data_IF_247799770446
#
_entry.id   IF_247799770446
#
_cell.length_a   1.000
_cell.length_b   1.000
_cell.length_c   1.000
_cell.angle_alpha   90.00
_cell.angle_beta   90.00
_cell.angle_gamma   90.00
#
_symmetry.space_group_name_H-M   'P 1'
#
loop_
_entity.id
_entity.type
_entity.pdbx_description
1 polymer ?
#
# COMPACT_ATOMS: atom_id res chain seq x y z
N UNK A 1 40.99 0.93 -84.24
CA UNK A 1 42.22 1.59 -84.60
C UNK A 1 43.63 1.61 -83.92
N UNK A 2 44.41 1.05 -83.85
CA UNK A 2 45.93 1.46 -83.09
C UNK A 2 45.88 1.79 -81.30
N UNK A 3 46.50 0.51 -80.58
CA UNK A 3 47.88 0.00 -80.41
C UNK A 3 48.96 1.18 -80.81
N UNK A 4 49.53 1.75 -80.13
CA UNK A 4 50.78 0.69 -79.16
C UNK A 4 51.86 2.35 -78.40
N UNK A 5 52.51 1.70 -76.87
CA UNK A 5 53.39 2.84 -76.35
C UNK A 5 54.76 2.76 -76.50
N UNK A 6 55.22 2.93 -75.67
CA UNK A 6 55.62 2.88 -74.20
C UNK A 6 57.07 3.44 -73.34
N UNK A 7 57.00 3.10 -72.09
CA UNK A 7 58.17 3.31 -71.46
C UNK A 7 58.11 4.21 -70.21
N UNK A 8 57.64 3.08 -69.09
CA UNK A 8 59.34 3.25 -68.10
C UNK A 8 59.72 4.02 -67.15
N UNK A 9 60.35 4.19 -65.96
CA UNK A 9 60.52 3.45 -64.97
C UNK A 9 61.06 4.40 -63.04
N UNK A 10 60.79 3.82 -62.43
CA UNK A 10 61.50 4.17 -61.10
C UNK A 10 60.79 4.35 -59.71
N UNK A 11 60.19 3.34 -59.12
CA UNK A 11 61.16 2.39 -57.59
C UNK A 11 61.07 3.63 -56.88
N UNK A 12 60.63 3.00 -55.49
CA UNK A 12 61.23 2.11 -54.63
C UNK A 12 59.69 2.01 -53.44
N UNK A 13 59.78 0.86 -52.79
CA UNK A 13 58.63 0.27 -51.70
C UNK A 13 58.52 0.72 -50.54
N UNK A 14 57.48 1.16 -50.25
CA UNK A 14 56.90 1.47 -48.49
C UNK A 14 56.03 0.34 -47.64
N UNK A 15 56.35 0.26 -47.09
CA UNK A 15 55.80 -0.84 -46.06
C UNK A 15 54.31 -0.64 -46.15
N UNK A 16 53.34 -1.92 -45.80
CA UNK A 16 51.90 -2.01 -45.41
C UNK A 16 51.99 -1.65 -44.16
N UNK A 17 51.69 -0.31 -43.82
CA UNK A 17 50.95 0.15 -42.61
C UNK A 17 49.52 -0.93 -42.09
N UNK A 18 50.23 -1.15 -40.47
CA UNK A 18 49.40 -2.63 -39.86
C UNK A 18 47.56 -1.26 -39.95
N UNK A 19 46.81 -2.01 -39.57
CA UNK A 19 45.46 -1.97 -39.18
C UNK A 19 45.94 -1.48 -37.81
N UNK A 20 45.27 -0.07 -37.62
CA UNK A 20 45.73 0.18 -36.18
C UNK A 20 44.39 -0.72 -35.55
N UNK A 21 45.15 -1.64 -34.17
CA UNK A 21 44.44 -2.44 -33.54
C UNK A 21 43.31 -1.09 -32.82
N UNK A 22 41.94 -1.58 -33.29
CA UNK A 22 41.19 -0.55 -32.19
C UNK A 22 41.05 -0.95 -30.86
N UNK A 23 41.00 -0.16 -29.85
CA UNK A 23 41.13 -0.57 -28.51
C UNK A 23 40.05 -1.28 -27.75
N UNK A 24 40.40 -2.54 -27.30
CA UNK A 24 38.76 -3.40 -26.43
C UNK A 24 38.81 -3.05 -25.21
N UNK A 25 39.27 -1.52 -24.85
CA UNK A 25 39.37 -1.52 -23.64
C UNK A 25 37.72 -0.76 -22.90
N UNK A 26 36.83 -0.48 -23.60
CA UNK A 26 35.85 0.55 -23.36
C UNK A 26 34.66 -0.66 -22.89
N UNK A 27 34.68 -1.77 -23.41
CA UNK A 27 33.49 -2.90 -23.08
C UNK A 27 33.88 -3.33 -21.77
N UNK A 28 35.22 -4.09 -21.03
CA UNK A 28 35.24 -4.64 -20.18
C UNK A 28 35.42 -3.69 -18.55
N UNK A 29 35.48 -2.39 -18.81
CA UNK A 29 35.37 -1.23 -17.86
C UNK A 29 34.31 -1.11 -17.46
N UNK A 30 32.95 -1.25 -18.35
CA UNK A 30 31.29 -0.88 -18.01
C UNK A 30 30.94 -2.09 -17.36
N UNK A 31 31.38 -3.64 -17.82
CA UNK A 31 31.03 -4.50 -16.47
C UNK A 31 31.81 -4.71 -15.54
N UNK A 32 32.80 -4.22 -15.46
CA UNK A 32 33.87 -4.41 -14.29
C UNK A 32 33.19 -3.34 -12.96
N UNK A 33 32.78 -1.88 -13.54
CA UNK A 33 32.02 -1.02 -12.87
C UNK A 33 31.02 -1.48 -12.39
N UNK A 34 29.52 -2.28 -13.39
CA UNK A 34 28.70 -3.22 -13.19
C UNK A 34 28.72 -4.25 -11.85
N UNK A 35 30.20 -4.77 -12.27
CA UNK A 35 29.91 -5.94 -10.99
C UNK A 35 29.85 -5.39 -9.72
N UNK A 36 31.33 -3.99 -10.05
CA UNK A 36 31.75 -3.97 -8.49
C UNK A 36 30.60 -3.02 -8.21
N UNK A 37 29.96 -2.19 -8.66
CA UNK A 37 28.19 -1.42 -8.08
C UNK A 37 26.99 -2.86 -7.77
N UNK A 38 27.24 -3.78 -8.07
CA UNK A 38 26.61 -4.80 -7.21
C UNK A 38 27.09 -5.56 -6.31
N UNK A 39 28.87 -5.42 -5.84
CA UNK A 39 28.95 -5.89 -4.62
C UNK A 39 28.90 -5.04 -3.34
N UNK A 40 29.38 -3.75 -3.57
CA UNK A 40 28.58 -2.33 -2.69
C UNK A 40 27.60 -1.78 -2.96
N UNK A 41 27.11 -2.30 -2.22
CA UNK A 41 25.20 -1.57 -2.10
C UNK A 41 25.73 -0.10 -2.02
N UNK A 42 24.95 0.49 -2.74
CA UNK A 42 25.41 2.20 -3.05
C UNK A 42 24.43 2.39 -1.41
N UNK A 43 24.48 3.36 -0.90
CA UNK A 43 23.61 3.91 0.08
C UNK A 43 22.62 4.20 -0.61
N UNK A 44 21.08 4.17 0.05
CA UNK A 44 20.05 4.45 0.06
C UNK A 44 20.07 5.95 -0.54
N UNK A 45 19.79 6.55 -2.05
CA UNK A 45 20.01 8.15 -2.23
C UNK A 45 18.61 8.37 -2.66
N UNK A 46 17.92 9.41 -2.31
CA UNK A 46 16.58 9.68 -2.62
C UNK A 46 16.44 9.98 -3.82
N UNK A 47 15.12 9.82 -4.46
CA UNK A 47 15.23 9.44 -6.23
C UNK A 47 15.23 10.99 -6.67
N UNK A 48 14.68 12.01 -5.98
CA UNK A 48 15.00 13.44 -6.32
C UNK A 48 16.99 14.26 -5.80
N UNK A 49 17.40 13.33 -5.81
CA UNK A 49 18.96 13.70 -5.64
C UNK A 49 19.70 13.49 -7.20
N UNK A 50 19.04 12.42 -7.84
CA UNK A 50 19.42 12.12 -9.31
C UNK A 50 19.23 13.28 -10.27
N UNK A 51 20.10 13.20 -11.39
CA UNK A 51 20.46 14.08 -12.45
C UNK A 51 18.79 14.34 -13.37
N UNK A 52 18.27 13.54 -12.69
CA UNK A 52 16.85 13.99 -14.13
C UNK A 52 15.62 14.10 -13.32
N UNK A 53 15.86 15.28 -12.05
CA UNK A 53 14.31 15.15 -11.86
C UNK A 53 13.73 16.58 -11.88
N UNK A 54 12.11 16.62 -11.82
CA UNK A 54 11.82 17.67 -11.91
C UNK A 54 10.46 17.20 -10.91
N UNK A 55 10.67 18.24 -10.01
CA UNK A 55 9.54 18.58 -8.91
C UNK A 55 7.82 18.49 -9.00
N UNK A 56 7.75 19.56 -10.35
CA UNK A 56 6.89 20.36 -10.85
C UNK A 56 6.26 19.22 -11.30
N UNK A 57 6.62 18.63 -12.38
CA UNK A 57 6.60 17.88 -13.58
C UNK A 57 5.90 16.52 -12.55
N UNK A 58 6.53 15.72 -11.42
CA UNK A 58 6.57 14.98 -11.16
C UNK A 58 5.15 14.62 -10.80
N UNK A 59 5.13 15.94 -9.49
CA UNK A 59 3.62 15.50 -8.84
C UNK A 59 2.38 15.69 -9.74
N UNK A 60 2.63 16.82 -11.35
CA UNK A 60 1.67 16.43 -11.84
C UNK A 60 1.44 14.93 -12.58
N UNK A 61 2.43 14.70 -12.81
CA UNK A 61 2.64 13.25 -13.27
C UNK A 61 1.78 12.15 -12.07
N UNK A 62 1.79 12.60 -10.85
CA UNK A 62 1.37 12.01 -9.67
C UNK A 62 -0.20 12.13 -9.78
N UNK A 63 -0.91 13.18 -9.78
CA UNK A 63 -2.16 13.45 -10.01
C UNK A 63 -2.76 12.91 -11.09
N UNK A 64 -2.31 12.69 -12.22
CA UNK A 64 -2.71 12.31 -13.65
C UNK A 64 -2.62 10.59 -13.57
N UNK A 65 -1.51 10.46 -12.95
CA UNK A 65 -1.39 8.32 -12.44
C UNK A 65 -2.86 7.95 -12.04
N UNK A 66 -3.54 8.91 -10.66
CA UNK A 66 -4.36 8.63 -9.98
C UNK A 66 -5.54 8.53 -10.75
N UNK A 67 -5.45 9.20 -11.68
CA UNK A 67 -6.85 9.85 -12.50
C UNK A 67 -7.63 10.56 -11.31
N UNK A 68 -6.89 11.60 -10.08
CA UNK A 68 -7.79 12.52 -9.52
C UNK A 68 -7.08 13.79 -9.85
N UNK A 69 -8.11 14.99 -9.42
CA UNK A 69 -7.87 16.42 -10.06
C UNK A 69 -7.38 16.84 -8.44
N UNK A 70 -6.15 16.99 -8.47
CA UNK A 70 -5.34 17.26 -6.63
C UNK A 70 -5.12 19.64 -7.00
N UNK A 71 -5.19 19.83 -6.26
CA UNK A 71 -4.99 21.95 -5.74
C UNK A 71 -3.07 21.29 -6.05
N UNK A 72 -2.54 21.72 -7.01
CA UNK A 72 -1.31 21.32 -7.03
C UNK A 72 -0.27 21.85 -5.95
N UNK A 73 -1.10 23.05 -5.36
CA UNK A 73 -0.66 24.01 -4.16
C UNK A 73 -1.06 23.27 -2.85
N UNK A 74 -1.95 22.73 -2.85
CA UNK A 74 -1.82 21.53 -1.73
C UNK A 74 -1.23 20.71 -1.52
N UNK A 75 -1.35 19.81 -3.06
CA UNK A 75 -0.57 18.58 -2.51
C UNK A 75 0.99 18.52 -2.65
N UNK A 76 1.57 20.02 -2.79
CA UNK A 76 3.03 20.28 -3.18
C UNK A 76 3.25 20.91 -1.34
N UNK A 77 2.26 20.98 -0.25
CA UNK A 77 1.99 21.81 1.15
C UNK A 77 1.91 20.03 1.70
N UNK A 78 1.13 19.06 1.09
CA UNK A 78 1.12 17.66 1.66
C UNK A 78 2.35 16.86 1.86
N UNK A 79 3.10 16.83 0.76
CA UNK A 79 4.61 16.33 1.01
C UNK A 79 5.79 17.01 1.43
N UNK A 80 5.41 18.08 2.71
CA UNK A 80 6.65 19.35 2.84
C UNK A 80 6.28 18.18 4.73
N UNK A 81 6.97 18.01 5.04
CA UNK A 81 7.44 17.35 6.38
C UNK A 81 7.73 18.55 7.58
N UNK A 82 7.49 18.25 8.76
CA UNK A 82 8.05 19.27 9.68
C UNK A 82 9.42 19.07 9.76
N UNK A 83 10.02 17.80 9.43
CA UNK A 83 11.23 17.51 10.03
C UNK A 83 12.19 17.80 8.55
N UNK A 84 11.59 18.32 7.30
CA UNK A 84 12.48 18.88 6.42
C UNK A 84 12.12 20.36 6.84
N UNK A 85 11.39 20.99 6.95
CA UNK A 85 11.31 22.27 8.15
C UNK A 85 12.58 22.65 8.41
N UNK A 86 12.80 22.00 9.60
CA UNK A 86 13.69 21.85 10.43
C UNK A 86 14.63 21.93 9.99
N UNK A 87 15.33 20.83 9.26
CA UNK A 87 16.32 20.92 8.28
C UNK A 87 16.65 21.74 7.44
N UNK A 88 16.06 22.70 7.06
CA UNK A 88 16.56 23.08 5.89
C UNK A 88 16.53 24.82 6.41
N UNK A 89 15.93 25.00 7.86
CA UNK A 89 16.24 26.30 8.68
C UNK A 89 17.13 26.17 9.54
N UNK A 90 17.80 24.67 9.88
CA UNK A 90 18.98 25.08 10.14
C UNK A 90 20.09 24.58 9.15
N UNK A 91 19.96 24.09 8.09
CA UNK A 91 21.16 24.65 6.86
C UNK A 91 20.85 25.95 6.64
N UNK A 92 20.11 27.08 6.55
CA UNK A 92 20.15 28.37 6.34
C UNK A 92 20.81 28.97 7.31
N UNK A 93 20.72 28.34 8.96
CA UNK A 93 21.39 29.10 9.79
C UNK A 93 22.40 29.28 9.96
N UNK A 94 23.29 27.58 9.18
CA UNK A 94 24.45 27.15 9.21
C UNK A 94 25.55 27.92 8.10
N UNK A 95 24.58 28.73 6.67
CA UNK A 95 25.08 29.55 5.77
C UNK A 95 24.88 30.63 5.71
N UNK A 96 24.55 31.30 7.28
CA UNK A 96 24.52 32.61 7.79
C UNK A 96 23.38 33.16 6.74
N UNK A 97 22.63 32.64 6.44
CA UNK A 97 21.48 33.67 5.54
C UNK A 97 20.17 34.29 6.57
N UNK A 98 20.42 35.23 7.10
CA UNK A 98 19.27 35.83 8.09
C UNK A 98 18.10 35.90 7.50
N UNK A 99 16.88 35.61 8.82
CA UNK A 99 15.64 35.34 8.79
C UNK A 99 14.74 36.02 7.23
N UNK A 100 15.46 37.16 7.23
CA UNK A 100 14.88 38.59 6.83
C UNK A 100 14.99 38.47 5.23
N UNK A 101 15.58 37.75 4.31
CA UNK A 101 15.32 37.56 2.66
C UNK A 101 14.32 36.88 1.82
N UNK A 102 13.77 36.20 2.17
CA UNK A 102 12.85 35.47 2.00
C UNK A 102 12.22 34.14 2.95
N UNK A 103 11.41 34.31 4.22
CA UNK A 103 10.45 34.06 5.12
C UNK A 103 10.05 32.30 4.48
N UNK A 104 10.57 31.11 4.91
CA UNK A 104 10.15 29.89 4.10
C UNK A 104 8.70 30.09 4.58
N UNK A 105 7.83 30.42 3.71
CA UNK A 105 6.43 30.10 3.52
C UNK A 105 5.95 28.65 3.40
N UNK A 106 6.83 27.98 3.92
CA UNK A 106 5.92 26.08 3.86
C UNK A 106 5.33 26.16 4.50
N UNK A 107 4.34 25.33 5.07
CA UNK A 107 3.35 24.90 5.89
C UNK A 107 3.78 23.42 6.56
N UNK A 108 3.37 22.89 7.47
CA UNK A 108 3.43 22.28 7.96
C UNK A 108 2.14 21.33 7.36
N UNK A 109 2.41 19.50 7.08
CA UNK A 109 1.32 18.63 6.28
C UNK A 109 0.81 17.93 7.46
N UNK A 110 0.76 18.62 8.65
CA UNK A 110 -0.01 18.23 10.00
C UNK A 110 -1.33 18.27 10.20
N UNK A 111 -2.24 19.64 9.82
CA UNK A 111 -3.54 19.96 9.61
C UNK A 111 -4.22 18.72 8.50
N UNK A 112 -3.63 18.24 7.21
CA UNK A 112 -3.82 18.11 6.18
C UNK A 112 -4.10 16.29 6.53
N UNK A 113 -2.90 16.03 7.31
CA UNK A 113 -2.85 14.53 7.68
C UNK A 113 -3.89 13.99 8.95
N UNK A 114 -4.22 14.92 9.56
CA UNK A 114 -5.24 14.54 10.58
C UNK A 114 -6.49 14.99 10.27
N UNK A 115 -7.15 15.62 9.22
CA UNK A 115 -8.18 16.05 7.91
C UNK A 115 -8.24 14.36 7.46
N UNK A 116 -7.34 13.92 6.91
CA UNK A 116 -7.18 12.96 6.34
C UNK A 116 -7.58 11.26 6.81
N UNK A 117 -6.22 11.03 7.88
CA UNK A 117 -6.56 10.38 8.82
C UNK A 117 -8.17 10.22 9.32
N UNK A 118 -8.39 11.07 9.83
CA UNK A 118 -9.89 11.25 10.54
C UNK A 118 -11.39 11.05 9.04
N UNK A 119 -10.89 11.74 8.02
CA UNK A 119 -11.94 11.43 7.28
C UNK A 119 -11.69 9.64 6.61
N UNK A 120 -10.80 9.32 6.31
CA UNK A 120 -10.63 7.91 5.87
C UNK A 120 -10.65 6.87 7.00
N UNK A 121 -10.79 6.66 8.50
CA UNK A 121 -11.40 6.12 9.78
C UNK A 121 -12.64 5.89 9.27
N UNK A 122 -13.77 8.07 9.64
CA UNK A 122 -14.84 7.51 9.18
C UNK A 122 -15.45 7.13 8.60
N UNK A 123 -14.95 6.87 6.82
CA UNK A 123 -15.10 6.50 5.45
C UNK A 123 -15.19 4.96 5.80
N UNK A 124 -14.22 3.96 6.59
CA UNK A 124 -14.25 2.93 6.43
C UNK A 124 -15.09 2.11 7.50
N UNK A 125 -15.31 2.83 8.27
CA UNK A 125 -15.95 2.71 9.68
C UNK A 125 -17.62 2.31 9.25
N UNK A 126 -17.69 3.05 8.23
CA UNK A 126 -19.25 3.20 7.99
C UNK A 126 -19.64 2.53 6.77
N UNK A 127 -18.33 1.87 5.91
CA UNK A 127 -18.19 1.20 4.45
C UNK A 127 -18.52 -0.10 5.86
N UNK A 128 -17.44 -0.39 6.03
CA UNK A 128 -17.55 -1.97 6.91
C UNK A 128 -18.91 -2.11 8.15
N UNK A 129 -19.72 -1.31 8.83
CA UNK A 129 -20.92 -1.15 9.38
C UNK A 129 -21.99 -1.24 8.36
N UNK A 130 -22.12 -1.24 6.79
CA UNK A 130 -22.61 -1.01 5.91
C UNK A 130 -22.45 -2.44 5.42
N UNK A 131 -21.24 -3.05 5.34
CA UNK A 131 -21.17 -4.51 4.36
C UNK A 131 -21.11 -5.27 5.66
N UNK A 132 -20.80 -5.32 6.86
CA UNK A 132 -20.99 -6.42 7.73
C UNK A 132 -21.63 -6.19 9.26
N UNK A 133 -23.08 -5.94 9.12
CA UNK A 133 -23.98 -5.28 10.04
C UNK A 133 -23.97 -6.26 10.85
N UNK A 134 -23.67 -7.36 11.06
CA UNK A 134 -23.67 -8.54 12.19
C UNK A 134 -22.04 -8.72 12.71
N UNK A 135 -20.99 -7.76 12.32
CA UNK A 135 -19.70 -7.99 12.78
C UNK A 135 -20.17 -6.66 14.36
N UNK A 136 -19.65 -6.82 15.50
CA UNK A 136 -19.48 -5.89 16.72
C UNK A 136 -18.75 -4.91 16.45
N UNK A 137 -18.45 -4.07 17.38
CA UNK A 137 -17.70 -2.71 17.06
C UNK A 137 -16.30 -2.65 17.21
N UNK A 138 -15.79 -3.90 18.32
CA UNK A 138 -14.91 -4.15 18.40
C UNK A 138 -14.03 -4.91 17.01
N UNK A 139 -14.68 -5.66 16.44
CA UNK A 139 -14.21 -6.73 14.95
C UNK A 139 -13.96 -5.15 13.98
N UNK A 140 -15.30 -3.89 13.81
CA UNK A 140 -15.16 -3.26 13.12
C UNK A 140 -13.85 -2.11 13.28
N UNK A 141 -13.78 -1.90 14.32
CA UNK A 141 -12.71 -1.05 15.18
C UNK A 141 -10.93 -1.96 14.49
N UNK A 142 -11.25 -3.26 14.71
CA UNK A 142 -9.42 -3.75 14.68
C UNK A 142 -9.40 -3.96 12.94
N UNK A 143 -10.51 -4.05 12.20
CA UNK A 143 -10.29 -3.53 10.63
C UNK A 143 -9.80 -2.41 9.87
N UNK A 144 -10.23 -1.10 10.89
CA UNK A 144 -10.04 0.38 10.50
C UNK A 144 -8.92 0.49 11.05
N UNK A 145 -8.66 -0.05 12.35
CA UNK A 145 -6.91 0.10 13.10
C UNK A 145 -5.89 -0.69 12.23
N UNK A 146 -6.21 -2.15 11.48
CA UNK A 146 -5.23 -2.56 10.28
C UNK A 146 -4.94 -2.03 9.68
N UNK A 147 -6.22 -1.40 8.85
CA UNK A 147 -6.15 -0.62 7.54
C UNK A 147 -5.01 0.47 7.54
N UNK A 148 -5.59 1.21 8.34
CA UNK A 148 -4.95 2.27 9.29
C UNK A 148 -3.53 1.89 9.87
N UNK A 149 -2.89 1.30 9.62
CA UNK A 149 -1.84 0.84 10.72
C UNK A 149 -0.62 1.55 9.66
N UNK A 150 1.00 1.77 10.76
CA UNK A 150 1.64 2.09 10.08
C UNK A 150 2.08 1.60 8.72
N UNK A 151 2.12 -0.06 8.59
CA UNK A 151 2.84 -0.93 8.52
C UNK A 151 2.28 -0.92 6.54
N UNK A 152 1.24 -0.97 7.11
CA UNK A 152 -0.14 -1.03 5.97
C UNK A 152 0.11 0.27 4.93
N UNK A 153 -0.05 1.28 5.44
CA UNK A 153 -0.08 2.93 4.83
C UNK A 153 1.45 3.20 4.32
N UNK A 154 2.40 2.46 5.21
CA UNK A 154 3.55 2.73 4.38
C UNK A 154 3.81 1.78 3.00
N UNK A 155 3.55 0.87 3.27
CA UNK A 155 3.51 -0.54 2.39
C UNK A 155 2.71 0.84 1.02
N UNK A 156 1.18 0.27 1.30
CA UNK A 156 0.44 1.29 0.39
C UNK A 156 1.81 2.82 -0.51
N UNK A 157 1.78 3.69 0.19
CA UNK A 157 2.37 4.93 -0.20
C UNK A 157 4.08 4.43 -0.87
N UNK A 158 4.82 3.55 -0.52
CA UNK A 158 5.94 2.80 -1.28
C UNK A 158 5.25 2.48 -2.35
N UNK A 159 4.63 2.12 -2.75
CA UNK A 159 3.81 1.22 -4.45
C UNK A 159 3.29 2.30 -4.81
N UNK A 160 2.98 3.81 -4.60
CA UNK A 160 2.07 4.86 -5.36
C UNK A 160 3.21 5.65 -5.15
N UNK A 161 4.86 5.14 -4.90
CA UNK A 161 5.77 6.40 -4.91
C UNK A 161 6.29 7.70 -4.39
N UNK A 162 4.80 7.64 -3.10
CA UNK A 162 4.98 8.65 -2.43
C UNK A 162 6.20 8.97 -1.74
N UNK A 163 6.84 8.25 -1.01
CA UNK A 163 8.34 7.80 -0.83
C UNK A 163 9.62 9.20 -1.74
N UNK A 164 9.28 8.61 -2.70
CA UNK A 164 10.23 9.76 -3.81
C UNK A 164 9.52 11.24 -4.03
N UNK A 165 8.49 11.63 -3.85
CA UNK A 165 8.29 12.75 -3.88
C UNK A 165 8.31 13.64 -2.40
N UNK A 166 8.13 12.24 -1.77
CA UNK A 166 7.93 13.33 -0.05
C UNK A 166 9.32 13.98 0.68
N UNK A 167 9.40 15.22 0.84
CA UNK A 167 10.05 16.03 1.17
C UNK A 167 10.54 15.89 3.08
N UNK A 168 11.54 14.41 3.37
CA UNK A 168 11.94 14.35 4.45
C UNK A 168 13.60 14.96 4.89
N UNK A 169 13.86 15.01 6.16
CA UNK A 169 15.60 14.59 5.93
C UNK A 169 16.25 13.70 6.09
N UNK A 170 15.40 12.94 6.58
CA UNK A 170 16.62 11.55 6.03
C UNK A 170 15.69 10.27 5.10
N UNK A 171 17.13 9.70 4.52
CA UNK A 171 16.09 8.79 3.52
C UNK A 171 17.14 7.05 3.86
N UNK A 172 16.21 6.34 3.86
CA UNK A 172 14.74 5.97 3.58
C UNK A 172 13.77 7.07 4.61
N UNK A 173 12.59 7.46 4.25
CA UNK A 173 11.88 7.98 5.15
C UNK A 173 11.39 7.12 5.52
N UNK A 174 11.37 7.35 7.15
CA UNK A 174 10.37 6.65 7.97
C UNK A 174 9.21 6.36 8.06
N UNK A 175 8.84 4.95 8.34
CA UNK A 175 6.97 4.36 8.28
C UNK A 175 6.48 5.69 9.15
N UNK A 176 6.52 6.48 9.80
CA UNK A 176 5.71 7.07 10.87
C UNK A 176 5.36 8.18 10.07
N UNK A 177 6.51 8.76 9.26
CA UNK A 177 6.45 9.96 8.37
C UNK A 177 5.66 9.91 7.15
N UNK A 178 6.07 8.76 6.71
CA UNK A 178 5.15 8.10 5.28
C UNK A 178 4.07 8.02 5.34
N UNK A 179 3.27 7.76 6.53
CA UNK A 179 2.07 7.05 6.90
C UNK A 179 1.41 9.03 6.88
N UNK A 180 2.16 10.17 7.91
CA UNK A 180 1.47 10.89 7.88
C UNK A 180 1.34 11.63 6.89
N UNK A 181 2.55 11.70 5.40
CA UNK A 181 2.49 12.09 4.27
C UNK A 181 1.35 11.41 3.04
N UNK A 182 0.87 10.05 3.77
CA UNK A 182 0.12 9.65 2.75
C UNK A 182 -1.74 10.04 3.50
N UNK A 183 -1.60 10.22 4.65
CA UNK A 183 -2.87 10.94 5.25
C UNK A 183 -2.80 12.24 4.74
N UNK A 184 -2.14 13.14 4.42
CA UNK A 184 -2.00 14.60 4.29
C UNK A 184 -2.11 14.55 2.54
N UNK A 185 -2.04 13.60 1.68
CA UNK A 185 -2.25 13.49 0.18
C UNK A 185 -3.55 13.13 0.30
N UNK A 186 -4.48 12.36 1.07
CA UNK A 186 -6.16 11.83 1.31
C UNK A 186 -6.55 13.36 2.10
N UNK A 187 -6.33 14.59 3.20
CA UNK A 187 -6.66 15.55 3.26
C UNK A 187 -6.76 16.76 2.03
N UNK A 188 -5.40 16.80 1.11
CA UNK A 188 -5.55 17.35 0.32
C UNK A 188 -6.09 17.11 -1.04
N UNK A 189 -6.50 15.93 -1.26
CA UNK A 189 -7.84 14.69 -2.44
C UNK A 189 -8.62 15.74 -1.79
N UNK A 190 -9.31 15.71 -0.43
CA UNK A 190 -10.65 15.99 -0.04
C UNK A 190 -10.89 17.02 0.12
N UNK A 191 -10.00 18.46 0.16
CA UNK A 191 -10.23 19.82 -0.23
C UNK A 191 -10.06 20.15 -1.53
N UNK A 192 -9.22 19.33 -2.06
CA UNK A 192 -9.18 19.36 -3.73
C UNK A 192 -10.71 19.13 -4.53
N UNK A 193 -11.25 17.58 -4.58
CA UNK A 193 -11.92 16.95 -5.21
C UNK A 193 -13.54 16.91 -4.51
N UNK A 194 -13.26 16.79 -3.06
CA UNK A 194 -14.49 16.36 -2.09
C UNK A 194 -14.58 15.09 -1.57
N UNK A 195 -15.87 14.76 -0.62
CA UNK A 195 -15.62 13.70 0.07
C UNK A 195 -16.01 12.59 -1.04
N UNK A 196 -16.76 12.67 -1.72
CA UNK A 196 -17.28 11.67 -2.64
C UNK A 196 -16.15 10.68 -3.57
N UNK A 197 -15.18 11.65 -4.06
CA UNK A 197 -13.93 11.09 -4.43
C UNK A 197 -13.14 10.76 -3.60
N UNK A 198 -12.84 11.57 -2.75
CA UNK A 198 -11.99 10.60 -1.78
C UNK A 198 -12.46 9.80 -0.75
N UNK A 199 -13.47 9.34 -0.84
CA UNK A 199 -14.54 8.03 -0.64
C UNK A 199 -14.09 6.66 -1.48
N UNK A 200 -14.25 7.30 -2.83
CA UNK A 200 -13.85 6.28 -3.97
C UNK A 200 -12.21 5.84 -3.97
N UNK A 201 -11.42 6.74 -3.61
CA UNK A 201 -9.86 6.64 -3.41
C UNK A 201 -9.63 5.62 -2.60
N UNK A 202 -10.42 6.16 -1.61
CA UNK A 202 -9.96 5.23 0.23
C UNK A 202 -10.39 3.70 -0.05
N UNK A 203 -11.59 3.73 -0.24
CA UNK A 203 -12.50 2.76 -1.07
C UNK A 203 -11.45 1.62 -2.04
N UNK A 204 -10.74 2.24 -2.78
CA UNK A 204 -9.82 1.37 -3.99
C UNK A 204 -8.51 1.34 -3.62
N UNK A 205 -7.38 2.25 -2.80
CA UNK A 205 -6.37 1.87 -2.57
C UNK A 205 -6.40 0.79 -0.89
N UNK A 206 -7.58 1.54 -0.04
CA UNK A 206 -7.76 0.13 1.38
C UNK A 206 -7.95 -0.69 1.67
N UNK A 207 -9.44 -0.42 0.69
CA UNK A 207 -9.94 -1.91 1.16
C UNK A 207 -9.52 -3.17 0.20
N UNK A 208 -8.74 -3.21 -0.55
CA UNK A 208 -7.85 -3.97 -1.63
C UNK A 208 -7.10 -5.06 -0.51
N UNK A 209 -6.65 -4.02 0.09
CA UNK A 209 -5.30 -4.46 1.23
C UNK A 209 -6.23 -5.70 2.22
N UNK A 210 -7.48 -5.97 2.28
CA UNK A 210 -8.22 -7.22 2.72
C UNK A 210 -8.44 -8.36 2.34
N UNK A 211 -7.76 -8.34 0.93
CA UNK A 211 -8.01 -9.51 -0.09
C UNK A 211 -7.51 -10.72 0.31
N UNK A 212 -7.61 -11.64 0.56
CA UNK A 212 -7.27 -12.93 0.64
C UNK A 212 -6.66 -13.19 2.31
N UNK A 213 -7.03 -11.86 3.34
CA UNK A 213 -6.98 -11.64 4.66
C UNK A 213 -8.08 -12.19 5.40
N UNK A 214 -7.62 -13.30 6.72
CA UNK A 214 -8.67 -13.76 7.57
C UNK A 214 -9.19 -12.61 8.36
N UNK A 215 -10.09 -12.32 9.23
CA UNK A 215 -10.39 -11.87 10.18
C UNK A 215 -10.17 -11.85 11.15
N UNK A 216 -9.39 -13.57 11.85
CA UNK A 216 -9.08 -13.68 12.98
C UNK A 216 -7.27 -13.40 12.58
N UNK A 217 -6.91 -13.15 11.82
CA UNK A 217 -5.77 -13.07 11.31
C UNK A 217 -5.60 -11.30 11.95
N UNK A 218 -6.47 -10.80 11.77
CA UNK A 218 -6.44 -9.04 11.89
C UNK A 218 -6.53 -8.74 13.24
N UNK A 219 -7.94 -9.42 13.75
CA UNK A 219 -8.71 -9.35 14.92
C UNK A 219 -8.02 -10.58 15.85
N UNK A 220 -6.86 -10.08 16.64
CA UNK A 220 -6.33 -11.47 17.59
C UNK A 220 -7.32 -11.32 18.73
N UNK A 221 -8.40 -12.60 18.61
CA UNK A 221 -9.23 -13.00 19.35
C UNK A 221 -8.64 -14.28 20.32
N UNK A 222 -8.24 -13.86 21.70
CA UNK A 222 -7.59 -14.70 22.77
C UNK A 222 -8.26 -15.94 22.94
N UNK A 223 -10.16 -15.77 23.16
CA UNK A 223 -11.13 -17.19 23.67
C UNK A 223 -11.97 -16.90 22.56
N UNK A 224 -12.10 -17.42 21.44
CA UNK A 224 -12.98 -18.00 20.78
C UNK A 224 -14.11 -18.04 20.95
N UNK A 225 -14.00 -19.34 21.55
CA UNK A 225 -14.80 -19.97 22.64
C UNK A 225 -16.23 -19.61 23.14
N UNK A 226 -15.45 -18.71 24.16
CA UNK A 226 -15.98 -17.48 25.04
C UNK A 226 -16.98 -16.36 24.36
N UNK A 227 -16.25 -16.04 23.30
CA UNK A 227 -16.55 -15.14 22.39
C UNK A 227 -17.95 -15.72 21.96
N UNK A 228 -17.83 -16.76 21.00
CA UNK A 228 -18.94 -17.26 20.58
C UNK A 228 -20.20 -18.00 21.52
N UNK A 229 -20.15 -18.17 22.53
CA UNK A 229 -21.45 -18.15 23.56
C UNK A 229 -21.93 -16.65 23.90
N UNK A 230 -21.17 -15.94 24.18
CA UNK A 230 -21.13 -14.20 24.19
C UNK A 230 -22.23 -13.92 23.19
N UNK A 231 -21.82 -14.04 22.02
CA UNK A 231 -22.38 -14.21 20.72
C UNK A 231 -23.88 -14.98 20.05
N UNK A 232 -23.67 -16.55 20.78
CA UNK A 232 -25.07 -16.95 21.03
C UNK A 232 -26.14 -16.73 21.70
N UNK A 233 -25.58 -16.18 22.56
CA UNK A 233 -26.61 -15.94 24.33
C UNK A 233 -27.05 -14.40 23.84
N UNK A 234 -26.55 -13.53 22.96
CA UNK A 234 -27.39 -12.54 22.59
C UNK A 234 -28.18 -12.50 21.29
N UNK A 235 -28.37 -13.58 20.73
CA UNK A 235 -28.96 -14.40 19.72
C UNK A 235 -29.85 -15.32 20.05
N UNK A 236 -30.05 -15.07 21.32
CA UNK A 236 -31.08 -16.13 22.28
C UNK A 236 -30.78 -17.54 21.73
N UNK A 237 -29.55 -18.34 21.20
CA UNK A 237 -29.63 -19.44 20.93
C UNK A 237 -28.87 -20.44 21.80
N UNK A 238 -29.17 -21.31 21.98
CA UNK A 238 -28.32 -22.68 22.84
C UNK A 238 -26.82 -22.50 23.16
N UNK A 239 -26.19 -23.13 24.26
CA UNK A 239 -24.81 -23.11 24.21
C UNK A 239 -24.03 -24.13 23.25
N UNK A 240 -23.35 -23.71 22.68
CA UNK A 240 -22.61 -24.86 21.23
C UNK A 240 -21.72 -26.34 21.94
N UNK A 241 -22.38 -27.25 22.08
CA UNK A 241 -22.08 -28.51 22.20
C UNK A 241 -20.60 -29.24 21.21
N UNK A 242 -19.44 -29.02 21.72
CA UNK A 242 -18.25 -29.76 20.68
C UNK A 242 -18.37 -31.21 20.73
N UNK A 243 -18.19 -31.94 19.67
CA UNK A 243 -18.43 -33.37 19.50
C UNK A 243 -17.61 -33.21 17.90
N UNK A 244 -16.18 -34.80 18.46
CA UNK A 244 -15.77 -35.19 17.53
C UNK A 244 -16.27 -35.98 16.12
N UNK A 245 -16.22 -35.15 15.08
CA UNK A 245 -16.99 -35.30 13.64
C UNK A 245 -16.05 -36.78 13.09
N UNK A 246 -14.81 -36.47 13.39
CA UNK A 246 -14.15 -37.43 12.56
C UNK A 246 -12.64 -37.22 13.15
N UNK A 247 -11.57 -38.21 13.01
CA UNK A 247 -10.93 -38.18 14.01
C UNK A 247 -9.78 -39.23 12.64
N UNK A 248 -8.28 -38.65 12.43
CA UNK A 248 -7.40 -39.67 11.88
C UNK A 248 -5.60 -39.62 12.39
N UNK A 249 -5.16 -40.80 12.60
CA UNK A 249 -3.91 -40.84 12.47
C UNK A 249 -3.71 -40.75 14.32
N UNK A 250 -4.54 -40.93 15.42
CA UNK A 250 -4.71 -40.49 16.84
C UNK A 250 -3.72 -41.03 17.68
N UNK A 251 -2.59 -41.76 17.46
CA UNK A 251 -1.59 -42.86 17.80
C UNK A 251 -0.35 -42.17 17.19
N UNK A 252 -0.45 -41.47 15.89
CA UNK A 252 0.43 -41.04 15.54
C UNK A 252 1.29 -39.39 15.85
N UNK A 253 2.54 -39.14 15.19
CA UNK A 253 2.98 -37.52 15.55
C UNK A 253 1.98 -36.59 14.98
N UNK A 254 1.25 -37.03 13.72
CA UNK A 254 0.33 -35.99 13.11
C UNK A 254 -0.84 -36.34 12.92
N UNK A 255 -1.23 -36.39 14.09
CA UNK A 255 -3.39 -36.53 14.34
C UNK A 255 -3.93 -35.74 13.51
N UNK A 256 -4.69 -35.94 13.05
CA UNK A 256 -5.81 -34.78 12.76
C UNK A 256 -7.02 -35.19 13.31
N UNK A 257 -7.70 -33.93 13.87
CA UNK A 257 -9.16 -34.22 14.88
C UNK A 257 -10.06 -32.99 13.26
N UNK A 258 -11.24 -33.41 13.80
CA UNK A 258 -12.66 -32.61 12.72
C UNK A 258 -13.38 -32.27 14.65
N UNK A 259 -13.78 -31.60 14.73
CA UNK A 259 -14.47 -31.57 15.95
C UNK A 259 -15.58 -29.84 15.34
N UNK A 260 -17.13 -30.72 15.92
CA UNK A 260 -17.93 -29.71 15.22
C UNK A 260 -18.81 -29.42 16.37
N UNK A 261 -19.25 -28.09 16.12
CA UNK A 261 -20.08 -27.62 17.50
C UNK A 261 -21.85 -27.51 17.25
N UNK A 262 -22.68 -28.23 17.70
CA UNK A 262 -24.19 -28.39 17.61
C UNK A 262 -24.48 -27.51 18.85
N UNK A 263 -25.82 -26.96 17.92
CA UNK A 263 -26.62 -25.98 18.90
C UNK A 263 -28.17 -26.43 18.55
N UNK A 264 -28.74 -26.76 19.36
CA UNK A 264 -30.26 -28.13 19.37
C UNK A 264 -29.77 -28.93 18.15
N UNK A 265 -29.10 -29.81 18.39
CA UNK A 265 -28.37 -31.14 17.72
C UNK A 265 -28.31 -30.78 16.17
N UNK A 266 -28.55 -29.64 15.80
CA UNK A 266 -28.14 -29.23 14.08
C UNK A 266 -26.25 -28.66 14.21
N UNK A 267 -25.77 -28.88 13.58
CA UNK A 267 -24.18 -28.60 13.23
C UNK A 267 -24.37 -27.09 12.81
N UNK A 268 -23.41 -26.29 13.86
CA UNK A 268 -23.09 -24.58 13.13
C UNK A 268 -21.86 -24.49 12.47
N UNK A 269 -21.00 -25.29 13.11
CA UNK A 269 -19.47 -24.88 12.10
C UNK A 269 -18.92 -26.43 12.51
N UNK A 270 -17.81 -26.67 11.90
CA UNK A 270 -17.03 -27.75 11.87
C UNK A 270 -15.45 -27.21 11.64
N UNK A 271 -14.29 -27.91 12.65
CA UNK A 271 -12.91 -27.06 12.41
C UNK A 271 -11.91 -28.18 12.58
N UNK A 272 -10.92 -28.16 11.49
CA UNK A 272 -9.96 -29.26 11.74
C UNK A 272 -8.74 -28.58 13.06
N UNK A 273 -7.69 -30.01 13.72
CA UNK A 273 -6.90 -28.91 14.04
C UNK A 273 -6.43 -30.49 14.59
N UNK A 274 -4.57 -29.92 15.11
CA UNK A 274 -3.77 -31.23 15.84
C UNK A 274 -4.20 -31.64 16.71
N UNK A 275 -4.86 -31.02 17.62
CA UNK A 275 -4.84 -31.69 18.83
C UNK A 275 -6.44 -31.57 18.56
N UNK A 276 -7.56 -31.63 19.78
CA UNK A 276 -8.73 -31.35 20.18
C UNK A 276 -9.11 -29.97 20.20
N UNK A 277 -8.53 -29.57 21.26
CA UNK A 277 -8.13 -28.10 21.65
C UNK A 277 -8.47 -27.23 20.49
N UNK A 278 -7.13 -27.42 19.42
CA UNK A 278 -6.89 -26.49 18.41
C UNK A 278 -8.09 -26.82 17.52
N UNK A 279 -8.68 -27.89 17.44
CA UNK A 279 -9.51 -28.13 16.46
C UNK A 279 -11.10 -27.63 17.15
N UNK A 280 -11.25 -27.56 18.57
CA UNK A 280 -12.79 -27.12 18.88
C UNK A 280 -12.43 -25.34 18.94
N UNK A 281 -10.99 -24.97 19.06
CA UNK A 281 -10.81 -23.86 18.52
C UNK A 281 -11.13 -23.03 17.68
N UNK A 282 -10.62 -23.86 16.53
CA UNK A 282 -10.92 -23.37 14.86
C UNK A 282 -12.25 -23.47 14.35
N UNK A 283 -12.96 -24.79 15.28
CA UNK A 283 -14.40 -24.37 14.99
C UNK A 283 -15.07 -23.55 15.71
N UNK A 284 -14.90 -23.12 16.53
CA UNK A 284 -15.19 -21.81 16.76
C UNK A 284 -15.36 -20.44 16.15
N UNK A 285 -13.74 -20.64 15.37
CA UNK A 285 -13.57 -19.52 14.52
C UNK A 285 -14.32 -19.60 13.62
N UNK A 286 -14.61 -20.31 12.96
CA UNK A 286 -15.03 -20.92 11.76
C UNK A 286 -16.98 -20.23 11.90
N UNK A 287 -17.30 -20.73 13.62
CA UNK A 287 -18.91 -20.29 13.26
C UNK A 287 -18.79 -19.55 13.74
N UNK A 288 -17.74 -18.64 14.19
CA UNK A 288 -17.61 -16.46 14.14
C UNK A 288 -17.98 -16.15 12.77
N UNK A 289 -16.82 -16.16 12.20
CA UNK A 289 -16.90 -16.17 10.59
C UNK A 289 -18.65 -16.18 10.12
N UNK A 290 -18.80 -17.39 10.28
CA UNK A 290 -20.38 -17.72 9.86
C UNK A 290 -21.16 -17.00 10.22
N UNK A 291 -21.01 -16.03 11.53
CA UNK A 291 -22.06 -15.54 12.01
C UNK A 291 -22.15 -14.04 12.15
N UNK A 292 -20.60 -13.34 11.44
CA UNK A 292 -20.79 -11.80 11.48
C UNK A 292 -20.73 -12.19 9.66
N UNK A 293 -21.26 -13.07 8.94
CA UNK A 293 -21.09 -13.07 7.31
C UNK A 293 -19.66 -12.77 6.68
N UNK A 294 -18.71 -12.77 7.43
CA UNK A 294 -16.77 -12.49 7.10
C UNK A 294 -16.63 -14.16 6.56
N UNK A 295 -17.71 -15.11 5.82
CA UNK A 295 -17.07 -16.28 5.36
C UNK A 295 -16.23 -15.99 4.14
N UNK A 296 -15.24 -16.94 3.70
CA UNK A 296 -14.41 -16.97 2.43
C UNK A 296 -15.28 -16.82 1.46
N UNK A 297 -16.94 -17.76 1.47
CA UNK A 297 -18.03 -17.39 0.54
C UNK A 297 -18.65 -16.32 0.51
N UNK A 298 -18.69 -14.69 0.84
CA UNK A 298 -19.02 -13.96 0.90
C UNK A 298 -19.13 -13.55 -0.68
N UNK A 299 -19.71 -12.68 -0.56
CA UNK A 299 -19.97 -11.80 -1.98
C UNK A 299 -18.96 -11.13 -2.29
N UNK A 300 -18.48 -10.67 -2.93
CA UNK A 300 -16.92 -9.96 -3.42
C UNK A 300 -17.54 -8.44 -3.10
N UNK A 301 -16.76 -7.19 -2.63
CA UNK A 301 -16.53 -5.99 -2.65
C UNK A 301 -16.86 -5.73 -3.84
N UNK A 302 -17.89 -4.40 -3.55
CA UNK A 302 -18.46 -3.80 -5.05
C UNK A 302 -17.89 -3.11 -5.25
N UNK A 303 -16.74 -2.84 -6.24
CA UNK A 303 -16.12 -1.69 -6.50
C UNK A 303 -16.82 -1.16 -7.86
N UNK A 304 -17.94 -1.28 -8.26
CA UNK A 304 -18.67 -0.59 -9.46
C UNK A 304 -18.66 1.00 -9.09
N UNK A 305 -18.43 1.75 -9.77
CA UNK A 305 -18.56 3.31 -9.75
C UNK A 305 -20.21 3.55 -9.36
N UNK A 306 -20.00 3.56 -8.23
CA UNK A 306 -21.45 4.70 -7.48
C UNK A 306 -22.43 5.34 -8.45
N UNK A 307 -23.82 5.07 -8.50
CA UNK A 307 -24.40 5.53 -9.85
C UNK A 307 -25.39 6.93 -9.44
N UNK A 308 -23.95 7.93 -9.57
CA UNK A 308 -24.26 9.54 -9.06
C UNK A 308 -24.22 9.81 -10.33
N UNK A 309 -25.43 9.78 -10.85
CA UNK A 309 -26.08 10.21 -12.42
C UNK A 309 -27.53 10.01 -12.57
N UNK A 310 -28.23 8.89 -11.98
CA UNK A 310 -29.36 9.03 -12.35
C UNK A 310 -30.20 10.00 -11.42
N UNK A 311 -30.10 9.96 -10.61
CA UNK A 311 -30.71 10.54 -9.34
C UNK A 311 -30.94 12.49 -9.92
N UNK A 312 -30.11 13.43 -10.47
CA UNK A 312 -29.41 14.39 -10.91
C UNK A 312 -30.44 14.48 -12.75
N UNK A 313 -30.23 12.76 -13.09
CA UNK A 313 -30.79 13.41 -14.16
C UNK A 313 -32.75 13.26 -14.03
N UNK A 314 -32.73 12.59 -13.51
CA UNK A 314 -34.76 12.20 -13.06
C UNK A 314 -35.05 13.28 -12.72
N UNK A 315 -34.37 14.44 -12.30
CA UNK A 315 -34.59 16.37 -11.10
C UNK A 315 -34.31 16.84 -12.67
N UNK A 316 -34.25 16.67 -13.81
CA UNK A 316 -33.86 17.22 -14.88
C UNK A 316 -35.19 17.28 -16.06
N UNK A 317 -35.18 15.96 -15.41
CA UNK A 317 -36.27 15.20 -17.06
C UNK A 317 -38.18 15.57 -16.06
N UNK A 318 -37.81 16.02 -15.21
CA UNK A 318 -39.13 16.09 -14.13
C UNK A 318 -39.58 17.69 -13.93
N UNK A 319 -38.94 18.51 -15.17
CA UNK A 319 -38.96 19.72 -15.29
C UNK A 319 -39.30 20.01 -16.40
#
# INVERSE_FOLDING_TARGET
>A
RSHTGPRLLSGTPGRPSAPLLAAPAAAGGRDLRASRRRHSAPAPSAHREQPNWDYHAEIQAFSHRLHENFSLDLLKTAFVNSCYIESEEARRRELGLDEGSVALNLQDNSKLAEQGMSFSRAYLLRCFEGAYPDLPAKGVEALVDFLTSQELVSYVAQNLSIQDLTLCKEFPVPPDVLQRTFFAVIGALLDSSGPEKTGIFVRDFFIPQLIGKDLFEIWEVVNPMGLLVEELTKRNISSPEPRITRQLGVSTVLPLYFVGLYCDKKIIAEGPGETLLAAEEEAARVALRKLYGYTENRRPWDYSKPKQGLAAEKAISSN
#
